data_IF_006268641657
#
_entry.id   IF_006268641657
#
_cell.length_a   1.000
_cell.length_b   1.000
_cell.length_c   1.000
_cell.angle_alpha   90.00
_cell.angle_beta   90.00
_cell.angle_gamma   90.00
#
_symmetry.space_group_name_H-M   'P 1'
#
loop_
_entity.id
_entity.type
_entity.pdbx_description
1 polymer ?
#
# COMPACT_ATOMS: atom_id res chain seq x y z
N UNK A 1 -4.89 -28.88 1.59
CA UNK A 1 -5.02 -27.37 2.05
C UNK A 1 -4.40 -26.59 3.08
N UNK A 2 -3.65 -26.82 4.12
CA UNK A 2 -2.78 -26.00 5.03
C UNK A 2 -1.16 -25.40 3.45
N UNK A 3 -0.56 -26.30 3.06
CA UNK A 3 -0.17 -25.82 2.47
C UNK A 3 -0.25 -24.41 1.18
N UNK A 4 -1.55 -24.47 0.94
CA UNK A 4 -1.99 -23.57 -0.15
C UNK A 4 -2.40 -22.08 0.91
N UNK A 5 -3.04 -22.01 2.08
CA UNK A 5 -3.05 -21.24 3.21
C UNK A 5 -1.77 -20.73 3.35
N UNK A 6 -0.72 -21.51 3.89
CA UNK A 6 0.66 -21.04 3.97
C UNK A 6 1.37 -20.15 3.20
N UNK A 7 0.89 -20.78 1.84
CA UNK A 7 1.79 -19.74 0.54
C UNK A 7 1.14 -18.34 0.69
N UNK A 8 -0.42 -18.08 1.15
CA UNK A 8 -1.37 -17.02 0.86
C UNK A 8 -1.00 -15.87 1.77
N UNK A 9 -0.68 -16.60 2.98
CA UNK A 9 -0.47 -15.98 4.30
C UNK A 9 1.17 -15.16 3.88
N UNK A 10 1.98 -15.93 3.66
CA UNK A 10 3.13 -15.58 3.42
C UNK A 10 3.18 -14.36 2.16
N UNK A 11 2.26 -14.61 1.30
CA UNK A 11 2.08 -13.91 0.14
C UNK A 11 1.52 -12.34 0.82
N UNK A 12 0.38 -12.58 1.06
CA UNK A 12 0.11 -11.58 2.34
C UNK A 12 1.60 -10.28 2.85
N UNK A 13 1.99 -11.37 3.96
CA UNK A 13 2.81 -10.44 4.68
C UNK A 13 4.07 -9.80 3.62
N UNK A 14 4.06 -10.27 2.47
CA UNK A 14 5.33 -9.74 1.71
C UNK A 14 4.52 -8.51 0.74
N UNK A 15 3.11 -8.20 0.62
CA UNK A 15 2.79 -7.18 -0.03
C UNK A 15 2.59 -6.30 0.95
N UNK A 16 2.50 -6.28 2.22
CA UNK A 16 2.18 -5.50 3.60
C UNK A 16 3.51 -4.72 3.89
N UNK A 17 4.34 -5.93 3.60
CA UNK A 17 6.31 -4.89 3.44
C UNK A 17 6.35 -4.47 2.06
N UNK A 18 5.91 -4.56 1.32
CA UNK A 18 5.79 -3.94 0.25
C UNK A 18 4.81 -2.65 -0.15
N UNK A 19 3.97 -2.72 0.75
CA UNK A 19 3.11 -1.56 0.34
C UNK A 19 3.93 -0.51 1.73
N UNK A 20 4.48 -0.97 2.85
CA UNK A 20 4.70 -0.38 3.83
C UNK A 20 6.56 0.45 3.72
N UNK A 21 7.13 -0.19 2.26
CA UNK A 21 8.17 -0.05 1.85
C UNK A 21 7.88 1.51 1.01
N UNK A 22 6.94 1.57 0.33
CA UNK A 22 6.08 1.92 -0.49
C UNK A 22 5.86 3.37 0.43
N UNK A 23 5.15 3.11 1.00
CA UNK A 23 4.36 4.61 1.89
C UNK A 23 5.73 5.40 2.44
N UNK A 24 6.62 4.60 3.29
CA UNK A 24 8.30 5.32 3.63
C UNK A 24 8.75 6.12 2.67
N UNK A 25 8.90 5.54 1.54
CA UNK A 25 9.65 6.22 0.02
C UNK A 25 8.34 7.27 -0.11
N UNK A 26 7.72 7.55 -0.45
CA UNK A 26 6.43 8.30 -0.55
C UNK A 26 6.90 9.33 0.22
N UNK A 27 6.70 9.20 1.52
CA UNK A 27 7.06 10.07 2.70
C UNK A 27 8.29 10.55 2.44
N UNK A 28 9.54 10.01 2.53
CA UNK A 28 10.75 10.34 2.28
C UNK A 28 11.11 11.44 1.24
N UNK A 29 10.38 11.29 0.08
CA UNK A 29 10.09 12.07 -1.18
C UNK A 29 9.62 13.16 -1.07
N UNK A 30 8.64 13.15 -0.56
CA UNK A 30 7.73 14.57 -0.31
C UNK A 30 8.86 15.57 0.94
N UNK A 31 9.26 14.78 1.65
CA UNK A 31 10.33 15.37 2.43
C UNK A 31 10.99 15.96 1.17
N UNK A 32 11.71 15.10 0.43
CA UNK A 32 12.86 15.65 -0.46
C UNK A 32 12.45 16.64 -1.27
N UNK A 33 11.67 17.21 -1.34
CA UNK A 33 10.53 17.67 -2.60
C UNK A 33 10.39 17.04 -3.74
N UNK A 34 10.47 15.72 -4.33
CA UNK A 34 10.92 14.78 -5.31
C UNK A 34 9.27 14.37 -5.26
N UNK A 35 8.36 15.25 -5.71
CA UNK A 35 7.11 15.20 -5.87
C UNK A 35 7.01 13.99 -7.52
N UNK A 36 7.54 14.17 -8.06
CA UNK A 36 7.21 12.94 -9.10
C UNK A 36 7.80 11.55 -9.24
N UNK A 37 8.96 11.50 -8.07
CA UNK A 37 9.36 10.16 -7.68
C UNK A 37 8.12 9.45 -6.37
N UNK A 38 7.94 10.56 -5.24
CA UNK A 38 6.78 10.14 -4.76
C UNK A 38 5.49 9.75 -5.57
N UNK A 39 5.28 10.49 -7.04
CA UNK A 39 3.87 10.30 -7.32
C UNK A 39 4.30 8.92 -8.10
N UNK A 40 5.79 8.56 -8.69
CA UNK A 40 6.35 6.73 -8.68
C UNK A 40 5.13 5.61 -7.86
N UNK A 41 6.06 6.13 -6.54
CA UNK A 41 5.83 5.34 -5.35
C UNK A 41 3.96 4.92 -5.08
N UNK A 42 3.45 6.20 -5.20
CA UNK A 42 2.38 6.27 -5.04
C UNK A 42 1.15 5.72 -5.88
N UNK A 43 2.01 5.18 -7.37
CA UNK A 43 1.23 4.66 -8.53
C UNK A 43 1.39 3.33 -8.25
N UNK A 44 2.26 2.74 -7.83
CA UNK A 44 3.07 1.26 -7.18
C UNK A 44 2.03 0.84 -6.18
N UNK A 45 1.53 1.68 -5.08
CA UNK A 45 0.06 1.09 -4.41
C UNK A 45 -1.10 1.03 -4.42
N UNK A 46 -1.34 2.28 -5.50
CA UNK A 46 -2.34 2.71 -6.08
C UNK A 46 -3.15 1.18 -6.85
N UNK A 47 -2.49 1.30 -8.55
CA UNK A 47 -2.53 0.06 -9.52
C UNK A 47 -2.45 -1.16 -9.28
N UNK A 48 -1.38 -1.47 -8.05
CA UNK A 48 -0.95 -2.95 -8.11
C UNK A 48 -1.18 -3.53 -6.68
N UNK A 49 -0.40 -3.08 -5.67
CA UNK A 49 -0.15 -3.93 -4.33
C UNK A 49 -1.59 -4.04 -3.58
N UNK A 50 -2.46 -2.67 -3.52
CA UNK A 50 -3.23 -2.80 -2.66
C UNK A 50 -4.85 -3.93 -3.08
N UNK A 51 -4.63 -4.19 -4.60
CA UNK A 51 -5.78 -4.70 -5.30
C UNK A 51 -5.76 -6.57 -5.08
N UNK A 52 -3.73 -6.77 -5.34
CA UNK A 52 -3.35 -8.04 -4.73
C UNK A 52 -3.43 -8.50 -3.64
N UNK A 53 -3.40 -7.53 -2.46
CA UNK A 53 -3.60 -7.88 -1.41
C UNK A 53 -5.05 -7.96 -0.73
N UNK A 54 -5.79 -7.63 -1.68
CA UNK A 54 -7.41 -7.59 -1.36
C UNK A 54 -7.88 -9.11 -1.50
N UNK A 55 -7.22 -9.21 -2.61
CA UNK A 55 -7.47 -10.21 -3.76
C UNK A 55 -7.09 -11.66 -2.74
N UNK A 56 -6.05 -11.49 -2.05
CA UNK A 56 -5.32 -12.70 -1.39
C UNK A 56 -6.22 -12.56 0.03
N UNK A 57 -6.44 -11.75 0.71
CA UNK A 57 -7.66 -11.44 1.66
C UNK A 57 -8.87 -12.10 1.76
N UNK A 58 -9.31 -12.31 0.60
CA UNK A 58 -10.40 -12.61 0.04
C UNK A 58 -10.49 -14.23 0.08
N UNK A 59 -9.32 -14.71 -0.56
CA UNK A 59 -9.16 -15.70 -0.97
C UNK A 59 -8.76 -16.78 0.15
N UNK A 60 -8.76 -16.14 1.58
CA UNK A 60 -8.33 -16.90 3.01
C UNK A 60 -9.61 -16.49 3.68
N UNK A 61 -11.05 -16.40 2.98
CA UNK A 61 -11.83 -15.68 3.53
C UNK A 61 -11.93 -15.09 4.96
N UNK A 62 -10.89 -14.22 4.79
CA UNK A 62 -10.78 -13.02 5.97
C UNK A 62 -11.86 -12.15 5.39
N UNK A 63 -12.80 -11.98 6.11
CA UNK A 63 -14.16 -10.84 5.77
C UNK A 63 -13.65 -9.38 5.96
N UNK A 64 -12.85 -9.09 7.34
CA UNK A 64 -12.04 -7.75 7.96
C UNK A 64 -11.11 -7.55 6.82
N UNK A 65 -11.82 -6.91 5.85
CA UNK A 65 -10.72 -5.67 4.82
C UNK A 65 -10.37 -4.66 5.47
N UNK A 66 -10.13 -3.96 6.80
CA UNK A 66 -10.11 -3.13 7.85
C UNK A 66 -8.80 -2.53 7.56
N UNK A 67 -7.96 -3.68 7.03
CA UNK A 67 -6.52 -3.63 6.64
C UNK A 67 -6.51 -2.59 5.20
N UNK A 68 -6.94 -3.00 4.22
CA UNK A 68 -6.83 -2.69 2.43
C UNK A 68 -7.48 -1.21 2.84
N UNK A 69 -8.74 -1.44 3.53
CA UNK A 69 -9.51 0.42 4.00
C UNK A 69 -8.22 1.15 4.85
N UNK A 70 -7.70 0.73 5.96
CA UNK A 70 -6.65 1.54 6.88
C UNK A 70 -5.72 2.61 5.86
N UNK A 71 -4.95 1.47 3.94
CA UNK A 71 -4.34 1.49 3.37
C UNK A 71 -4.56 2.71 2.70
N UNK A 72 -5.94 2.09 1.85
CA UNK A 72 -6.42 3.56 1.31
C UNK A 72 -6.19 4.65 1.92
N UNK A 73 -6.79 4.96 3.23
CA UNK A 73 -6.90 6.07 3.65
C UNK A 73 -5.50 6.76 4.10
N UNK A 74 -4.55 5.87 4.33
CA UNK A 74 -3.44 6.17 4.34
C UNK A 74 -2.69 7.33 2.95
N UNK A 75 -2.65 6.17 1.63
CA UNK A 75 -2.47 6.38 0.52
C UNK A 75 -3.41 7.82 0.43
N UNK A 76 -4.33 8.40 0.47
CA UNK A 76 -5.36 9.05 0.37
C UNK A 76 -4.77 10.45 0.86
N UNK A 77 -4.37 10.22 1.99
CA UNK A 77 -3.83 10.89 2.85
C UNK A 77 -2.47 11.95 1.95
N UNK A 78 -1.26 11.33 1.76
CA UNK A 78 -0.10 10.99 0.99
C UNK A 78 -0.44 11.81 -0.40
N UNK A 79 -1.45 11.19 -1.18
CA UNK A 79 -1.95 11.86 -2.80
C UNK A 79 -2.39 13.78 -2.55
N UNK A 80 -2.80 13.85 -1.31
CA UNK A 80 -3.10 15.40 -0.97
C UNK A 80 -1.56 15.90 -0.28
N UNK A 81 -0.78 15.35 -0.01
CA UNK A 81 0.48 16.24 0.21
C UNK A 81 1.27 16.34 -0.79
N UNK A 82 1.29 14.97 -1.79
CA UNK A 82 1.88 15.29 -3.17
C UNK A 82 1.49 16.32 -4.00
N UNK A 83 -0.02 16.79 -4.41
CA UNK A 83 -0.96 17.38 -5.51
C UNK A 83 -0.81 18.70 -4.60
N UNK A 84 -0.82 18.82 -3.38
CA UNK A 84 -0.70 20.64 -2.36
C UNK A 84 0.32 21.46 -2.48
N UNK A 85 1.57 20.38 -2.48
CA UNK A 85 3.05 21.09 -2.33
C UNK A 85 3.38 21.57 -1.22
N UNK A 86 2.27 21.69 -0.41
CA UNK A 86 2.65 22.07 1.39
C UNK A 86 2.92 21.58 2.07
N UNK A 87 3.45 21.75 2.80
CA UNK A 87 4.16 20.84 3.72
C UNK A 87 3.74 21.21 5.02
N UNK A 88 2.73 20.26 5.83
CA UNK A 88 2.11 21.22 7.34
C UNK A 88 3.12 20.06 7.90
#
# INVERSE_FOLDING_TARGET
MVKRIKKAEKGIESLKKQIEEHFEKIEVDIKENNTDRGRYHFKEIDKSLLAALEIKIKILGIEDDKLVQSYRERLEKLRKSLDSGEFV
#
